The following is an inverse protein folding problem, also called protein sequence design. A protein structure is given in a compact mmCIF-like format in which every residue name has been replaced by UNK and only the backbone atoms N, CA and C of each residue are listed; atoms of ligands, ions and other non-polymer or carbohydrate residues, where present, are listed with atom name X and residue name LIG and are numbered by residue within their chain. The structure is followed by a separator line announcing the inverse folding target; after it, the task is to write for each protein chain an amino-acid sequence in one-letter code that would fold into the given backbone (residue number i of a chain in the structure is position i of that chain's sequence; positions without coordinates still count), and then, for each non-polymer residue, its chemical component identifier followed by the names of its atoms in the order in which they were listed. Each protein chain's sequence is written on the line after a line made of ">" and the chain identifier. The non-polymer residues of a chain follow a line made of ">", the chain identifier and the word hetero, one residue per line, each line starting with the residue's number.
data_IF_832321171992
#
_entry.id   IF_832321171992
#
_cell.length_a   1.000
_cell.length_b   1.000
_cell.length_c   1.000
_cell.angle_alpha   90.00
_cell.angle_beta   90.00
_cell.angle_gamma   90.00
#
_symmetry.space_group_name_H-M   'P 1'
#
loop_
_entity.id
_entity.type
_entity.pdbx_description
1 polymer ?
#
# COMPACT_ATOMS: atom_id res chain seq x y z
N UNK A 1 -21.37 16.24 27.60
CA UNK A 1 -22.46 16.74 27.06
C UNK A 1 -23.42 17.73 28.07
N UNK A 2 -24.03 16.99 28.80
CA UNK A 2 -25.33 17.42 29.55
C UNK A 2 -25.27 19.01 29.62
N UNK A 3 -24.21 18.84 30.45
CA UNK A 3 -23.74 20.31 31.39
C UNK A 3 -23.74 21.50 29.92
N UNK A 4 -23.36 20.87 28.35
CA UNK A 4 -23.62 21.81 27.61
C UNK A 4 -25.03 22.23 27.03
N UNK A 5 -25.95 21.18 27.28
CA UNK A 5 -27.06 21.40 26.81
C UNK A 5 -27.83 22.85 26.59
N UNK A 6 -27.79 23.28 28.12
CA UNK A 6 -28.40 24.83 27.70
C UNK A 6 -27.96 25.92 26.71
N UNK A 7 -26.70 26.09 27.00
CA UNK A 7 -26.01 27.20 25.83
C UNK A 7 -25.75 26.52 24.37
N UNK A 8 -25.63 24.85 24.39
CA UNK A 8 -25.97 24.84 22.74
C UNK A 8 -27.64 25.36 22.34
N UNK A 9 -28.44 25.00 23.23
CA UNK A 9 -30.01 25.21 23.06
C UNK A 9 -30.12 26.85 22.70
N UNK A 10 -29.64 27.67 23.49
CA UNK A 10 -29.80 29.06 23.62
C UNK A 10 -28.81 30.04 22.44
N UNK A 11 -27.65 29.02 22.05
CA UNK A 11 -26.94 29.24 20.73
C UNK A 11 -27.47 29.20 19.41
N UNK A 12 -28.56 28.06 19.10
CA UNK A 12 -29.35 27.81 18.25
C UNK A 12 -30.23 28.67 18.18
N UNK A 13 -31.05 28.37 19.04
CA UNK A 13 -32.13 29.71 19.14
C UNK A 13 -31.91 30.94 18.80
N UNK A 14 -30.73 31.45 19.22
CA UNK A 14 -30.23 32.85 18.79
C UNK A 14 -29.70 33.33 17.31
N UNK A 15 -29.07 31.83 16.49
CA UNK A 15 -29.54 31.85 15.12
C UNK A 15 -30.72 31.08 13.76
N UNK A 16 -31.93 31.25 15.14
CA UNK A 16 -33.15 30.91 14.64
C UNK A 16 -33.80 29.55 14.48
N UNK A 17 -32.77 28.57 14.91
CA UNK A 17 -32.61 26.87 15.53
C UNK A 17 -33.54 26.63 16.71
N UNK A 18 -34.91 26.19 16.88
CA UNK A 18 -35.31 26.03 17.69
C UNK A 18 -36.68 24.49 17.60
N UNK A 19 -36.82 24.27 18.48
CA UNK A 19 -38.51 22.98 18.38
C UNK A 19 -37.50 21.93 18.07
N UNK A 20 -37.89 21.23 17.45
CA UNK A 20 -38.24 19.93 16.76
C UNK A 20 -36.61 19.64 16.29
N UNK A 21 -35.95 20.82 15.16
CA UNK A 21 -34.81 20.98 14.57
C UNK A 21 -33.02 20.97 15.39
N UNK A 22 -33.83 21.92 16.98
CA UNK A 22 -32.71 21.84 17.64
C UNK A 22 -32.60 20.58 18.40
N UNK A 23 -34.05 19.64 18.53
CA UNK A 23 -33.35 18.66 19.54
C UNK A 23 -32.70 17.39 18.44
N UNK A 24 -32.68 17.53 17.52
CA UNK A 24 -32.31 16.44 16.08
C UNK A 24 -30.79 16.84 16.34
N UNK A 25 -30.46 17.94 16.14
CA UNK A 25 -28.93 18.22 16.11
C UNK A 25 -28.58 17.52 17.67
N UNK A 26 -29.32 18.11 18.93
CA UNK A 26 -28.77 18.12 20.29
C UNK A 26 -28.63 16.38 20.10
N UNK A 27 -29.48 15.14 19.53
CA UNK A 27 -29.33 14.06 19.57
C UNK A 27 -27.88 13.54 18.92
N UNK A 28 -28.12 13.68 17.59
CA UNK A 28 -27.03 13.52 16.95
C UNK A 28 -25.66 13.56 17.49
N UNK A 29 -25.17 15.36 18.23
CA UNK A 29 -24.07 15.73 19.09
C UNK A 29 -24.27 14.51 19.15
N UNK A 30 -25.21 14.09 20.59
CA UNK A 30 -24.54 13.02 21.42
C UNK A 30 -24.09 12.04 20.96
N UNK A 31 -24.68 11.45 19.73
CA UNK A 31 -24.55 10.26 19.25
C UNK A 31 -23.07 9.85 18.27
N UNK A 32 -22.89 11.25 17.94
CA UNK A 32 -21.49 11.31 17.55
C UNK A 32 -20.61 11.95 18.43
N UNK A 33 -20.53 12.35 19.70
CA UNK A 33 -19.58 12.28 20.93
C UNK A 33 -18.98 11.09 21.08
N UNK A 34 -19.41 9.57 21.12
CA UNK A 34 -19.42 8.47 21.19
C UNK A 34 -18.39 7.68 20.14
N UNK A 35 -18.19 8.20 18.89
CA UNK A 35 -18.38 7.88 17.83
C UNK A 35 -16.87 8.65 16.96
N UNK A 36 -16.97 10.07 16.97
CA UNK A 36 -16.42 10.56 16.43
C UNK A 36 -14.97 10.41 16.29
N UNK A 37 -14.40 10.58 15.00
CA UNK A 37 -13.37 10.39 15.09
C UNK A 37 -12.41 11.78 14.33
N UNK A 38 -10.94 12.32 14.92
CA UNK A 38 -10.02 13.67 14.24
C UNK A 38 -10.28 13.44 13.34
N UNK A 39 -10.73 13.82 12.09
CA UNK A 39 -10.67 14.29 11.00
C UNK A 39 -9.12 14.72 10.19
N UNK A 40 -8.20 15.47 10.79
CA UNK A 40 -7.40 15.79 10.42
C UNK A 40 -6.05 14.24 10.63
N UNK A 41 -6.04 13.45 11.58
CA UNK A 41 -5.63 12.47 12.16
C UNK A 41 -6.23 11.27 10.68
N UNK A 42 -7.45 11.22 10.30
CA UNK A 42 -7.95 11.05 9.27
C UNK A 42 -6.97 10.80 7.96
N UNK A 43 -7.21 12.16 7.56
CA UNK A 43 -6.70 12.84 6.73
C UNK A 43 -5.08 12.36 6.33
N UNK A 44 -4.72 12.79 7.71
CA UNK A 44 -3.00 12.52 7.35
C UNK A 44 -2.38 10.83 6.89
N UNK A 45 -3.89 9.66 7.46
CA UNK A 45 -3.25 8.30 7.02
C UNK A 45 -3.85 7.95 6.02
N UNK A 46 -4.75 8.97 5.45
CA UNK A 46 -5.69 8.56 3.90
C UNK A 46 -4.83 8.75 3.12
N UNK A 47 -3.84 10.15 2.90
CA UNK A 47 -2.72 10.56 1.77
C UNK A 47 -1.78 9.07 2.08
N UNK A 48 -1.40 8.96 2.81
CA UNK A 48 -0.27 7.48 3.06
C UNK A 48 -1.02 6.15 2.20
N UNK A 49 -1.50 5.93 2.85
CA UNK A 49 -3.03 4.92 2.24
C UNK A 49 -3.18 4.93 0.53
N UNK A 50 -3.49 6.12 -0.07
CA UNK A 50 -3.52 6.67 -1.67
C UNK A 50 -2.36 6.42 -2.31
N UNK A 51 -1.34 6.96 -1.76
CA UNK A 51 -0.02 7.64 -2.36
C UNK A 51 0.41 5.88 -2.74
N UNK A 52 0.24 4.97 -1.34
CA UNK A 52 1.12 3.25 -1.39
C UNK A 52 -0.10 2.66 -2.28
N UNK A 53 -1.14 2.80 -2.12
CA UNK A 53 -2.37 2.62 -3.51
C UNK A 53 -1.88 2.72 -4.91
N UNK A 54 -1.46 3.89 -4.78
CA UNK A 54 -1.00 4.30 -6.45
C UNK A 54 0.04 3.81 -6.80
N UNK A 55 0.95 3.72 -5.83
CA UNK A 55 2.45 3.07 -6.42
C UNK A 55 2.25 1.22 -6.59
N UNK A 56 1.21 0.72 -5.89
CA UNK A 56 0.52 -0.67 -5.96
C UNK A 56 0.30 -0.48 -7.04
N UNK A 57 -1.02 0.21 -7.66
CA UNK A 57 -1.56 -0.12 -9.06
C UNK A 57 -0.34 0.56 -10.12
N UNK A 58 0.13 1.49 -10.43
CA UNK A 58 0.86 2.14 -10.92
C UNK A 58 2.58 1.72 -11.44
N UNK A 59 2.79 0.91 -10.68
CA UNK A 59 4.45 0.37 -10.48
C UNK A 59 4.22 -0.53 -9.36
N UNK A 60 3.60 -1.87 -9.47
CA UNK A 60 3.60 -2.72 -8.63
C UNK A 60 4.97 -3.54 -8.61
N UNK A 61 6.07 -3.71 -9.43
CA UNK A 61 6.88 -4.08 -9.02
C UNK A 61 7.95 -3.77 -8.54
N UNK A 62 8.05 -1.94 -8.60
CA UNK A 62 8.86 -1.06 -7.91
C UNK A 62 8.21 -1.47 -6.37
N UNK A 63 7.19 -0.99 -6.43
CA UNK A 63 6.30 -1.22 -4.91
C UNK A 63 6.68 -2.57 -4.18
N UNK A 64 6.96 -3.75 -4.74
CA UNK A 64 6.60 -4.75 -4.04
C UNK A 64 8.22 -4.64 -3.68
N UNK A 65 9.86 -4.23 -4.49
CA UNK A 65 10.81 -4.05 -4.45
C UNK A 65 11.08 -3.38 -3.15
N UNK A 66 10.37 -1.76 -2.55
CA UNK A 66 10.46 -1.00 -1.64
C UNK A 66 9.60 -1.49 -0.36
N UNK A 67 8.85 -2.46 -0.93
CA UNK A 67 8.46 -3.69 0.75
C UNK A 67 9.34 -4.59 0.82
N UNK A 68 9.64 -4.81 -0.11
CA UNK A 68 10.52 -6.35 0.46
C UNK A 68 12.20 -5.57 1.02
N UNK A 69 12.57 -4.42 0.30
CA UNK A 69 14.06 -3.59 0.97
C UNK A 69 13.67 -3.25 2.22
N UNK A 70 12.45 -2.93 2.68
CA UNK A 70 11.92 -2.75 3.86
C UNK A 70 11.55 -3.41 4.95
N UNK A 71 12.09 -4.66 4.95
CA UNK A 71 11.49 -5.44 5.62
C UNK A 71 12.75 -5.42 6.86
N UNK A 72 12.05 -6.13 8.19
CA UNK A 72 11.13 -6.13 8.71
C UNK A 72 10.20 -5.20 8.78
N UNK A 73 8.85 -5.61 8.76
CA UNK A 73 7.10 -5.37 8.87
C UNK A 73 6.64 -5.86 9.26
N UNK A 74 6.10 -4.96 10.44
CA UNK A 74 5.07 -6.02 11.22
C UNK A 74 3.73 -6.59 10.76
N UNK A 75 3.38 -6.27 9.57
CA UNK A 75 1.82 -7.03 8.96
C UNK A 75 2.21 -7.92 7.89
N UNK A 76 2.69 -8.17 7.01
CA UNK A 76 2.99 -9.48 5.94
C UNK A 76 4.43 -9.49 6.00
N UNK A 77 4.57 -11.45 5.92
CA UNK A 77 5.69 -12.14 5.35
C UNK A 77 6.26 -11.52 4.33
N UNK A 78 7.95 -11.86 3.82
CA UNK A 78 8.30 -11.14 2.51
C UNK A 78 7.59 -12.47 1.57
N UNK A 79 7.21 -13.66 1.84
CA UNK A 79 6.56 -15.07 0.82
C UNK A 79 5.11 -14.21 1.15
N UNK A 80 4.67 -13.56 1.39
CA UNK A 80 2.55 -13.05 1.06
C UNK A 80 2.89 -11.78 0.38
N UNK A 81 3.88 -11.39 0.94
CA UNK A 81 4.24 -10.09 -0.47
C UNK A 81 4.32 -10.49 -1.77
N UNK A 82 5.15 -11.84 -2.41
CA UNK A 82 5.74 -12.11 -3.42
C UNK A 82 4.70 -12.68 -3.92
N UNK A 83 3.86 -13.78 -2.67
CA UNK A 83 2.47 -14.28 -3.76
C UNK A 83 1.71 -13.37 -3.88
N UNK A 84 1.30 -12.50 -3.17
CA UNK A 84 0.25 -11.38 -3.82
C UNK A 84 0.33 -10.47 -4.71
N UNK A 85 1.74 -10.19 -5.27
CA UNK A 85 2.42 -9.45 -6.30
C UNK A 85 2.53 -10.67 -7.53
N UNK A 86 2.80 -11.72 -7.47
CA UNK A 86 2.59 -12.51 -8.82
C UNK A 86 1.33 -13.02 -9.04
N UNK A 87 0.28 -13.09 -8.71
CA UNK A 87 -1.00 -12.70 -8.56
C UNK A 87 -1.64 -12.15 -9.44
N UNK A 88 -1.32 -10.34 -9.24
CA UNK A 88 -1.55 -8.98 -10.10
C UNK A 88 -0.47 -9.14 -11.38
N UNK A 89 0.15 -10.29 -11.99
CA UNK A 89 1.32 -9.91 -12.89
C UNK A 89 3.02 -9.04 -12.42
N UNK A 90 3.18 -9.09 -11.19
CA UNK A 90 4.52 -9.08 -11.16
C UNK A 90 5.33 -10.23 -11.46
N UNK A 91 6.58 -10.18 -12.10
CA UNK A 91 7.39 -11.13 -12.27
C UNK A 91 8.40 -11.27 -11.81
N UNK A 92 8.03 -11.91 -10.81
CA UNK A 92 9.83 -12.44 -9.59
C UNK A 92 10.80 -13.45 -9.98
N UNK A 93 11.80 -12.86 -10.27
CA UNK A 93 12.98 -13.64 -10.51
C UNK A 93 13.43 -13.85 -9.41
N UNK A 94 13.85 -14.63 -9.29
CA UNK A 94 14.66 -15.88 -7.92
C UNK A 94 15.99 -15.29 -7.54
N UNK A 95 16.95 -15.66 -7.19
CA UNK A 95 18.36 -15.32 -6.56
C UNK A 95 19.08 -15.93 -7.82
N UNK A 96 20.05 -14.82 -8.02
CA UNK A 96 21.43 -15.63 -9.30
C UNK A 96 22.57 -14.53 -8.76
N UNK A 97 23.01 -15.94 -8.73
CA UNK A 97 24.82 -15.40 -7.90
C UNK A 97 25.30 -14.24 -8.82
N UNK A 98 25.63 -14.43 -9.96
CA UNK A 98 26.05 -13.20 -10.95
C UNK A 98 25.13 -12.29 -11.39
N UNK A 99 23.82 -11.92 -10.95
CA UNK A 99 22.67 -10.60 -10.85
C UNK A 99 22.40 -9.95 -9.35
N UNK A 100 22.07 -10.46 -8.40
CA UNK A 100 21.21 -10.35 -7.39
C UNK A 100 22.33 -9.61 -6.54
N UNK A 101 22.01 -8.48 -6.11
CA UNK A 101 22.58 -7.76 -4.87
C UNK A 101 22.23 -8.18 -3.88
N UNK A 102 22.87 -7.76 -2.50
CA UNK A 102 22.01 -7.50 -1.06
C UNK A 102 20.25 -7.59 -1.04
N UNK A 103 20.42 -6.71 -1.73
CA UNK A 103 18.59 -6.09 -1.41
C UNK A 103 18.37 -6.67 -2.85
N UNK A 104 16.80 -6.95 -2.91
CA UNK A 104 15.87 -6.87 -4.19
C UNK A 104 15.99 -5.59 -4.66
N UNK A 105 16.12 -6.15 -6.76
CA UNK A 105 16.43 -5.04 -7.47
C UNK A 105 15.30 -5.15 -8.72
N UNK A 106 15.03 -4.24 -9.54
CA UNK A 106 14.28 -4.11 -10.61
C UNK A 106 14.68 -3.89 -11.78
N UNK A 107 14.85 -5.17 -12.63
CA UNK A 107 15.38 -5.15 -14.18
C UNK A 107 14.36 -5.16 -15.35
N UNK A 108 15.07 -4.95 -16.43
CA UNK A 108 14.42 -5.22 -17.97
C UNK A 108 14.26 -6.47 -17.31
N UNK A 109 12.67 -6.15 -18.55
CA UNK A 109 12.42 -8.09 -18.01
C UNK A 109 11.92 -7.88 -20.13
N UNK A 110 11.81 -8.90 -21.07
CA UNK A 110 11.55 -9.64 -21.91
C UNK A 110 10.50 -9.98 -21.78
N UNK A 111 9.01 -9.21 -21.85
CA UNK A 111 7.33 -9.61 -21.05
C UNK A 111 6.39 -9.39 -22.88
N UNK A 112 5.84 -10.17 -23.08
CA UNK A 112 4.86 -10.45 -24.08
C UNK A 112 3.62 -9.17 -23.61
N UNK A 113 3.47 -7.96 -23.96
CA UNK A 113 2.56 -7.14 -23.55
C UNK A 113 0.68 -7.81 -23.71
N UNK A 114 0.89 -8.88 -24.47
CA UNK A 114 -0.47 -9.70 -24.64
C UNK A 114 -0.63 -11.26 -23.10
N UNK A 115 0.53 -10.91 -22.58
CA UNK A 115 0.37 -12.11 -21.27
C UNK A 115 -0.17 -11.45 -20.35
N UNK A 116 -1.82 -11.96 -19.91
CA UNK A 116 -2.41 -11.15 -18.94
C UNK A 116 -2.70 -12.04 -18.08
N UNK A 117 -2.24 -11.30 -16.93
CA UNK A 117 -2.68 -11.87 -15.58
C UNK A 117 -4.38 -11.46 -15.35
N UNK A 118 -5.31 -12.17 -14.31
CA UNK A 118 -6.63 -11.86 -14.16
C UNK A 118 -6.65 -12.03 -12.34
N UNK A 119 -6.91 -11.55 -11.93
CA UNK A 119 -6.76 -10.97 -9.81
C UNK A 119 -8.05 -10.30 -9.76
N UNK A 120 -8.92 -10.86 -9.05
CA UNK A 120 -10.18 -10.02 -8.33
C UNK A 120 -11.11 -9.08 -10.00
N UNK A 121 -10.87 -9.96 -11.04
CA UNK A 121 -11.64 -9.20 -11.44
C UNK A 121 -11.21 -8.10 -12.97
N UNK A 122 -9.86 -7.57 -12.13
CA UNK A 122 -8.92 -6.69 -12.65
C UNK A 122 -7.37 -7.78 -13.68
N UNK A 123 -7.76 -7.21 -14.54
CA UNK A 123 -6.62 -7.59 -16.18
C UNK A 123 -4.85 -6.70 -15.99
N UNK A 124 -4.08 -7.49 -15.76
CA UNK A 124 -2.73 -7.21 -15.28
C UNK A 124 -1.80 -7.90 -16.85
N UNK A 125 -1.12 -6.59 -16.98
CA UNK A 125 0.01 -7.19 -18.26
C UNK A 125 1.40 -7.55 -17.01
N UNK A 126 1.79 -8.51 -17.53
CA UNK A 126 2.69 -9.57 -16.39
C UNK A 126 4.11 -8.51 -17.04
N UNK A 127 4.90 -7.93 -15.96
CA UNK A 127 5.92 -7.23 -15.92
C UNK A 127 5.06 -5.98 -15.97
N UNK A 128 4.22 -5.49 -16.24
CA UNK A 128 3.79 -4.10 -16.82
C UNK A 128 2.94 -2.84 -15.68
N UNK A 129 2.06 -4.02 -15.09
CA UNK A 129 0.64 -3.13 -14.33
C UNK A 129 -0.57 -3.74 -14.82
N UNK A 130 -1.57 -2.54 -14.50
CA UNK A 130 -3.21 -2.49 -15.03
C UNK A 130 -2.91 -2.55 -16.68
N UNK A 131 -4.23 -3.37 -17.21
CA UNK A 131 -4.30 -3.71 -18.79
C UNK A 131 -4.79 -1.35 -19.18
N UNK A 132 -5.62 -1.19 -17.98
CA UNK A 132 -6.21 0.27 -18.30
C UNK A 132 -5.11 1.10 -18.24
N UNK A 133 -4.05 0.73 -17.49
CA UNK A 133 -2.96 2.03 -17.03
C UNK A 133 -1.60 2.32 -18.77
N UNK A 134 -1.24 3.06 -18.59
CA UNK A 134 -0.23 3.53 -19.83
C UNK A 134 1.01 2.07 -19.85
N UNK A 135 1.26 1.61 -21.42
CA UNK A 135 1.76 0.61 -21.42
C UNK A 135 3.29 1.25 -20.98
N UNK A 136 3.88 0.68 -20.35
CA UNK A 136 5.18 0.56 -19.39
C UNK A 136 6.05 0.02 -19.83
N UNK A 137 8.11 0.11 -20.34
CA UNK A 137 8.22 -1.06 -20.15
C UNK A 137 8.88 -2.18 -19.67
N UNK A 138 8.91 -3.68 -19.62
CA UNK A 138 8.25 -4.81 -18.47
C UNK A 138 9.46 -5.25 -17.70
N UNK A 139 9.41 -4.60 -16.40
CA UNK A 139 10.42 -5.39 -15.05
C UNK A 139 10.07 -6.20 -14.45
N UNK A 140 10.69 -6.96 -13.95
CA UNK A 140 11.58 -7.87 -13.49
C UNK A 140 11.59 -7.33 -11.84
N UNK A 141 11.35 -8.32 -10.73
CA UNK A 141 11.72 -7.92 -9.26
C UNK A 141 12.86 -8.92 -9.49
N UNK A 142 14.11 -8.58 -9.08
CA UNK A 142 15.20 -9.94 -8.85
C UNK A 142 15.19 -9.90 -7.23
N UNK A 143 14.59 -11.43 -6.71
CA UNK A 143 15.25 -11.37 -5.33
C UNK A 143 16.59 -11.07 -4.60
N UNK A 144 16.69 -10.19 -4.29
CA UNK A 144 18.15 -10.17 -2.74
C UNK A 144 18.69 -11.21 -2.64
N UNK A 145 20.36 -11.26 -2.04
CA UNK A 145 20.77 -12.08 -1.61
C UNK A 145 20.12 -12.32 -0.21
N UNK A 146 20.03 -11.56 0.30
CA UNK A 146 19.38 -11.62 2.03
C UNK A 146 18.33 -12.40 1.89
N UNK A 147 17.45 -12.76 1.14
CA UNK A 147 16.35 -13.92 1.26
C UNK A 147 16.79 -15.07 1.15
N UNK A 148 18.05 -15.33 0.75
CA UNK A 148 18.41 -16.92 0.70
C UNK A 148 18.76 -17.10 2.11
N UNK A 149 18.29 -18.30 2.68
CA UNK A 149 18.48 -19.48 3.76
C UNK A 149 19.41 -19.78 3.86
N UNK A 150 20.48 -19.35 5.29
CA UNK A 150 21.85 -19.78 5.41
C UNK A 150 22.75 -19.43 4.50
N UNK A 151 22.55 -18.31 3.72
CA UNK A 151 23.35 -17.16 3.50
C UNK A 151 23.50 -15.60 4.34
N UNK A 152 24.88 -15.85 4.70
CA UNK A 152 25.20 -14.73 5.86
C UNK A 152 25.81 -13.69 5.09
N UNK A 153 25.28 -12.32 5.83
CA UNK A 153 25.66 -11.04 5.25
C UNK A 153 26.96 -10.81 4.66
N UNK A 154 28.45 -12.21 5.54
CA UNK A 154 29.62 -11.63 5.18
C UNK A 154 30.05 -12.64 4.21
N UNK A 155 28.92 -13.68 3.55
CA UNK A 155 29.38 -14.51 2.63
C UNK A 155 28.74 -13.68 1.29
N UNK A 156 27.68 -13.19 1.18
CA UNK A 156 26.89 -12.01 0.24
C UNK A 156 27.95 -11.08 0.09
N UNK A 157 29.04 -10.23 1.16
CA UNK A 157 29.94 -9.27 0.59
C UNK A 157 31.04 -10.04 -0.20
N UNK A 158 31.38 -11.10 -0.03
CA UNK A 158 32.02 -11.78 -0.78
C UNK A 158 31.95 -11.81 -1.81
N UNK A 159 30.47 -12.44 -2.23
CA UNK A 159 29.68 -13.00 -3.68
C UNK A 159 29.89 -11.63 -4.31
N UNK A 160 29.84 -10.58 -4.03
CA UNK A 160 29.50 -9.00 -4.50
C UNK A 160 31.02 -8.78 -4.87
N UNK A 161 31.60 -8.55 -4.18
CA UNK A 161 32.89 -8.24 -4.05
C UNK A 161 33.71 -8.92 -5.01
N UNK A 162 33.44 -10.57 -5.01
CA UNK A 162 34.15 -11.19 -6.48
C UNK A 162 33.42 -11.13 -7.91
N UNK A 163 32.79 -10.14 -8.38
CA UNK A 163 32.10 -9.99 -9.35
C UNK A 163 32.38 -8.99 -10.45
#
# INVERSE_FOLDING_TARGET
>A
MEKLRDELYEGMAGNGITGAAADEIWEKLQGFASFGFPESHSVSFAYIVYASSWLKYHWPTEFLCGLLNAQPMGFYSPNSLVQDAQRHGVVVLGPDINRSQYDCTVEPLEADPADIATYYGMKWRRGRGPVGDPLRPASGLRMGLRYVRNLGDAEITRIEAAR
#
